data_IF_529081589206
#
_entry.id   IF_529081589206
#
_cell.length_a   1.000
_cell.length_b   1.000
_cell.length_c   1.000
_cell.angle_alpha   90.00
_cell.angle_beta   90.00
_cell.angle_gamma   90.00
#
_symmetry.space_group_name_H-M   'P 1'
#
loop_
_entity.id
_entity.type
_entity.pdbx_description
1 polymer ?
#
# COMPACT_ATOMS: atom_id res chain seq x y z
N UNK A 1 10.91 17.00 3.73
CA UNK A 1 10.77 15.99 4.62
C UNK A 1 11.29 14.65 4.54
N UNK A 2 12.68 14.14 5.14
CA UNK A 2 13.35 12.65 5.10
C UNK A 2 12.45 11.79 4.86
N UNK A 3 11.94 11.45 5.98
CA UNK A 3 10.85 10.53 6.51
C UNK A 3 9.81 10.11 5.48
N UNK A 4 8.99 10.48 4.91
CA UNK A 4 8.75 10.46 3.80
C UNK A 4 8.87 9.69 2.49
N UNK A 5 10.62 9.80 2.39
CA UNK A 5 10.93 9.04 1.12
C UNK A 5 11.09 7.35 1.49
N UNK A 6 10.95 7.21 2.59
CA UNK A 6 10.10 5.43 2.31
C UNK A 6 8.94 5.00 2.41
N UNK A 7 8.16 6.05 2.05
CA UNK A 7 6.72 5.49 1.34
C UNK A 7 6.52 5.08 0.03
N UNK A 8 5.62 4.11 0.40
CA UNK A 8 5.68 4.10 -1.38
C UNK A 8 4.04 3.60 -1.68
N UNK A 9 3.83 2.93 -3.06
CA UNK A 9 2.92 2.33 -3.85
C UNK A 9 1.69 4.15 -3.29
N UNK A 10 0.48 4.04 -3.38
CA UNK A 10 -0.70 4.81 -3.03
C UNK A 10 -0.22 5.97 -2.09
N UNK A 11 0.54 5.55 -1.26
CA UNK A 11 0.60 6.37 -0.08
C UNK A 11 1.60 7.42 -0.33
N UNK A 12 2.66 7.24 -0.87
CA UNK A 12 3.62 8.09 -1.73
C UNK A 12 3.00 8.72 -2.26
N UNK A 13 2.43 8.66 -3.58
CA UNK A 13 1.73 9.53 -4.50
C UNK A 13 0.86 10.19 -3.55
N UNK A 14 0.18 10.00 -2.46
CA UNK A 14 -0.68 10.75 -1.94
C UNK A 14 -0.15 11.85 -1.04
N UNK A 15 1.31 11.41 -0.61
CA UNK A 15 1.91 12.63 0.25
C UNK A 15 2.91 13.55 -0.89
N UNK A 16 2.64 13.55 -1.70
CA UNK A 16 3.11 14.08 -2.86
C UNK A 16 2.46 15.04 -3.35
N UNK A 17 1.27 14.78 -3.53
CA UNK A 17 0.21 15.38 -3.78
C UNK A 17 -0.36 16.32 -2.50
N UNK A 18 -0.16 16.20 -1.11
CA UNK A 18 -0.37 16.87 -0.46
C UNK A 18 0.62 18.03 -0.13
N UNK A 19 1.50 17.45 -0.69
CA UNK A 19 2.98 18.32 -0.57
C UNK A 19 2.55 19.51 -0.88
N UNK A 20 2.30 18.85 -2.63
CA UNK A 20 1.67 20.25 -3.34
C UNK A 20 0.58 21.41 -3.07
N UNK A 21 -0.60 20.63 -2.52
CA UNK A 21 -1.64 21.17 -2.00
C UNK A 21 -1.48 22.28 -0.95
N UNK A 22 -0.57 21.82 0.05
CA UNK A 22 0.08 22.54 0.72
C UNK A 22 0.60 23.84 0.05
N UNK A 23 1.67 23.72 -0.56
CA UNK A 23 2.24 24.96 -1.54
C UNK A 23 1.29 25.70 -2.47
N UNK A 24 0.36 25.52 -2.97
CA UNK A 24 -0.62 26.23 -3.47
C UNK A 24 -1.57 26.52 -2.54
N UNK A 25 -2.11 26.21 -1.62
CA UNK A 25 -2.87 27.05 -0.48
C UNK A 25 -2.46 28.51 0.25
N UNK A 26 -0.98 29.09 -0.45
CA UNK A 26 -1.07 30.17 0.01
C UNK A 26 -0.94 31.29 -1.36
N UNK A 27 -1.03 30.46 -2.58
CA UNK A 27 -1.49 31.27 -3.88
C UNK A 27 -2.75 31.32 -4.49
N UNK A 28 -3.18 32.29 -4.88
CA UNK A 28 -4.39 33.27 -4.89
C UNK A 28 -4.12 33.21 -6.79
N UNK A 29 -4.45 32.41 -7.67
CA UNK A 29 -4.69 32.39 -8.74
C UNK A 29 -5.52 31.28 -8.85
N UNK A 30 -6.13 31.47 -10.04
CA UNK A 30 -7.47 30.92 -10.95
C UNK A 30 -7.00 29.68 -10.69
N UNK A 31 -5.76 29.61 -11.60
CA UNK A 31 -5.02 28.18 -11.93
C UNK A 31 -4.61 27.47 -10.66
N UNK A 32 -4.58 27.51 -9.73
CA UNK A 32 -4.13 27.57 -8.29
C UNK A 32 -5.14 26.95 -8.27
N UNK A 33 -6.40 27.49 -8.08
CA UNK A 33 -7.54 26.60 -7.29
C UNK A 33 -8.05 25.78 -8.39
N UNK A 34 -8.16 25.84 -8.95
CA UNK A 34 -8.04 24.45 -9.96
C UNK A 34 -7.45 23.55 -9.90
N UNK A 35 -6.08 23.36 -9.73
CA UNK A 35 -5.31 22.43 -9.10
C UNK A 35 -5.26 21.88 -7.70
N UNK A 36 -5.65 22.85 -6.75
CA UNK A 36 -5.76 21.95 -5.03
C UNK A 36 -7.09 21.58 -5.45
N UNK A 37 -8.08 22.05 -5.87
CA UNK A 37 -9.39 21.23 -6.37
C UNK A 37 -9.30 19.58 -6.83
N UNK A 38 -8.53 19.83 -7.84
CA UNK A 38 -8.19 18.22 -8.77
C UNK A 38 -7.34 17.65 -7.85
N UNK A 39 -6.28 18.34 -7.48
CA UNK A 39 -5.24 17.11 -6.14
C UNK A 39 -5.92 16.60 -5.25
N UNK A 40 -7.00 17.47 -4.62
CA UNK A 40 -8.08 17.22 -3.58
C UNK A 40 -8.86 16.05 -3.85
N UNK A 41 -9.84 15.98 -5.25
CA UNK A 41 -10.44 15.28 -5.55
C UNK A 41 -9.65 13.74 -6.37
N UNK A 42 -8.35 13.79 -6.03
CA UNK A 42 -7.67 13.06 -6.60
C UNK A 42 -7.13 11.66 -5.45
N UNK A 43 -7.29 12.56 -4.29
CA UNK A 43 -6.84 12.31 -2.90
C UNK A 43 -7.17 11.22 -2.34
N UNK A 44 -8.89 11.39 -2.47
CA UNK A 44 -9.91 10.59 -1.59
C UNK A 44 -10.39 9.36 -2.76
N UNK A 45 -9.84 8.07 -2.15
CA UNK A 45 -9.56 6.74 -3.00
C UNK A 45 -10.98 5.99 -2.50
N UNK A 46 -11.88 6.43 -1.59
CA UNK A 46 -13.21 5.53 -0.99
C UNK A 46 -14.55 6.61 -0.76
N UNK A 47 -14.38 7.72 -0.82
CA UNK A 47 -15.29 8.87 -0.40
C UNK A 47 -16.77 8.83 -1.54
N UNK A 48 -17.90 8.19 -1.37
CA UNK A 48 -19.20 8.61 -2.06
C UNK A 48 -19.06 10.76 -1.98
N UNK A 49 -18.29 10.77 -3.31
CA UNK A 49 -18.27 12.24 -3.76
C UNK A 49 -19.66 12.66 -4.22
N UNK A 50 -20.77 13.37 -3.65
CA UNK A 50 -22.28 13.82 -3.86
C UNK A 50 -21.89 14.71 -4.69
N UNK A 51 -20.61 15.61 -4.72
CA UNK A 51 -20.55 16.73 -5.53
C UNK A 51 -19.89 16.42 -6.87
N UNK A 52 -19.94 16.64 -8.14
CA UNK A 52 -18.63 16.27 -8.80
C UNK A 52 -17.57 17.64 -9.09
N UNK A 53 -16.58 17.03 -9.43
CA UNK A 53 -14.96 17.58 -9.65
C UNK A 53 -15.48 19.04 -10.21
N UNK A 54 -16.25 19.16 -11.32
CA UNK A 54 -16.77 20.04 -12.03
C UNK A 54 -17.50 21.53 -11.27
N UNK A 55 -18.39 20.91 -10.41
CA UNK A 55 -19.23 21.85 -10.05
C UNK A 55 -18.49 22.26 -8.45
N UNK A 56 -17.69 21.26 -8.17
CA UNK A 56 -16.74 22.23 -7.12
C UNK A 56 -15.72 22.92 -7.93
N UNK A 57 -14.98 22.82 -9.12
CA UNK A 57 -13.80 23.96 -9.80
C UNK A 57 -15.02 25.19 -9.84
N UNK A 58 -16.29 25.46 -10.04
CA UNK A 58 -17.05 26.08 -10.73
C UNK A 58 -17.57 26.92 -9.15
N UNK A 59 -17.52 26.39 -8.25
CA UNK A 59 -17.53 27.06 -6.92
C UNK A 59 -16.76 27.81 -6.09
N UNK A 60 -15.20 27.24 -6.35
CA UNK A 60 -14.26 27.83 -6.13
C UNK A 60 -13.66 29.19 -6.53
N UNK A 61 -13.47 28.85 -8.46
CA UNK A 61 -13.50 29.85 -9.59
C UNK A 61 -14.15 30.89 -9.56
N UNK A 62 -15.27 30.70 -9.42
CA UNK A 62 -16.63 31.46 -10.65
C UNK A 62 -16.59 31.61 -11.79
N UNK A 63 -16.04 30.95 -12.45
CA UNK A 63 -15.75 29.96 -13.83
C UNK A 63 -16.15 29.83 -14.44
N UNK A 64 -17.10 29.59 -15.92
CA UNK A 64 -18.26 28.79 -16.69
C UNK A 64 -16.95 27.70 -17.40
N UNK A 65 -17.42 26.52 -17.48
CA UNK A 65 -16.53 25.19 -17.59
C UNK A 65 -15.90 24.73 -18.64
N UNK A 66 -16.47 25.50 -19.58
CA UNK A 66 -15.80 25.79 -20.96
C UNK A 66 -14.43 26.46 -21.15
N UNK A 67 -14.04 27.30 -19.74
CA UNK A 67 -13.36 28.46 -19.70
C UNK A 67 -11.88 27.67 -18.75
N UNK A 68 -12.05 26.60 -18.40
CA UNK A 68 -11.12 25.84 -17.53
C UNK A 68 -10.54 24.69 -17.91
N UNK A 69 -9.35 25.01 -17.48
CA UNK A 69 -8.40 23.77 -18.09
C UNK A 69 -8.05 23.03 -16.90
N UNK A 70 -8.78 21.39 -16.86
CA UNK A 70 -8.05 20.55 -16.02
C UNK A 70 -6.38 20.10 -16.16
N UNK A 71 -5.76 20.06 -15.18
CA UNK A 71 -4.28 19.72 -14.73
C UNK A 71 -4.47 18.46 -14.96
N UNK A 72 -3.55 17.55 -15.62
CA UNK A 72 -3.34 16.41 -15.48
C UNK A 72 -2.29 15.98 -14.56
N UNK A 73 -3.35 14.72 -13.95
CA UNK A 73 -2.72 14.77 -12.70
C UNK A 73 -1.35 13.32 -12.54
N UNK A 74 -1.04 13.14 -14.33
CA UNK A 74 -0.04 11.72 -14.37
C UNK A 74 1.30 12.13 -13.94
N UNK A 75 2.12 13.57 -13.24
CA UNK A 75 2.99 13.38 -13.21
C UNK A 75 2.98 12.97 -11.50
N UNK A 76 2.39 12.41 -11.35
CA UNK A 76 2.97 12.16 -9.97
C UNK A 76 3.58 10.49 -9.96
N UNK A 77 4.45 9.75 -9.81
CA UNK A 77 4.79 8.60 -10.08
C UNK A 77 5.04 7.53 -8.78
N UNK A 78 4.93 6.61 -8.82
CA UNK A 78 5.53 5.80 -7.58
C UNK A 78 6.66 6.14 -7.40
N UNK A 79 7.36 5.58 -5.87
CA UNK A 79 8.80 5.58 -5.43
C UNK A 79 9.72 4.62 -6.09
N UNK A 80 10.40 5.02 -6.68
CA UNK A 80 11.46 4.07 -7.31
C UNK A 80 12.49 3.47 -6.19
N UNK A 81 12.65 3.99 -5.42
CA UNK A 81 13.66 3.53 -4.48
C UNK A 81 13.75 2.19 -4.07
N UNK A 82 15.12 1.52 -3.86
CA UNK A 82 15.17 0.16 -3.68
C UNK A 82 14.47 -0.06 -2.01
N UNK A 83 13.51 -1.41 -1.53
CA UNK A 83 12.98 -1.36 -0.51
C UNK A 83 14.41 -2.02 0.21
N UNK A 84 14.65 -1.61 1.63
CA UNK A 84 15.49 -1.87 2.66
C UNK A 84 14.58 -2.57 3.58
N UNK A 85 14.95 -3.85 4.16
CA UNK A 85 14.47 -4.87 4.77
C UNK A 85 13.37 -4.21 5.58
N UNK A 86 13.93 -3.33 7.00
CA UNK A 86 13.27 -2.53 7.53
C UNK A 86 11.62 -2.04 7.14
N UNK A 87 11.51 -1.67 6.22
CA UNK A 87 10.17 -0.92 5.49
C UNK A 87 9.57 -2.15 5.24
N UNK A 88 10.42 -3.47 4.59
CA UNK A 88 9.39 -4.36 4.30
C UNK A 88 8.93 -5.09 5.46
N UNK A 89 9.91 -4.58 6.71
CA UNK A 89 8.93 -5.38 7.73
C UNK A 89 8.35 -4.87 8.82
N UNK A 90 8.03 -3.73 9.03
CA UNK A 90 6.90 -2.39 9.04
C UNK A 90 5.96 -2.58 8.01
N UNK A 91 5.88 -2.77 6.70
CA UNK A 91 4.94 -2.99 5.81
C UNK A 91 4.24 -4.33 6.38
N UNK A 92 4.90 -6.05 6.52
CA UNK A 92 4.28 -7.03 6.92
C UNK A 92 3.77 -6.99 8.11
N UNK A 93 4.13 -5.99 8.93
CA UNK A 93 3.74 -6.03 10.70
C UNK A 93 2.42 -4.70 10.67
N UNK A 94 2.17 -4.23 9.25
CA UNK A 94 1.21 -3.24 9.80
C UNK A 94 0.29 -3.49 8.96
N UNK A 95 0.38 -4.12 7.58
CA UNK A 95 -0.79 -4.60 6.73
C UNK A 95 -0.57 -6.40 6.76
N UNK A 96 0.21 -7.21 7.18
CA UNK A 96 0.29 -8.51 7.46
C UNK A 96 -0.69 -9.08 8.49
N UNK A 97 -0.62 -10.71 7.71
CA UNK A 97 -1.96 -10.97 9.02
C UNK A 97 -1.11 -12.82 8.96
N UNK A 98 -1.05 -13.59 9.97
CA UNK A 98 -0.89 -14.33 10.38
C UNK A 98 -2.17 -15.69 10.48
N UNK A 99 -1.96 -16.72 10.12
CA UNK A 99 -3.23 -17.46 10.94
C UNK A 99 -3.04 -18.80 10.27
N UNK A 100 -3.60 -19.74 10.56
CA UNK A 100 -3.91 -21.23 10.26
C UNK A 100 -5.10 -21.63 9.84
N UNK A 101 -5.02 -22.08 8.39
CA UNK A 101 -6.43 -22.31 7.84
C UNK A 101 -6.54 -23.73 7.69
N UNK A 102 -7.38 -24.08 8.64
CA UNK A 102 -8.15 -25.07 8.29
C UNK A 102 -8.84 -25.68 7.04
N UNK A 103 -8.37 -27.02 6.70
CA UNK A 103 -9.31 -27.47 5.08
C UNK A 103 -9.49 -28.93 5.60
N UNK A 104 -10.75 -29.31 5.05
CA UNK A 104 -11.30 -30.96 4.93
C UNK A 104 -10.04 -31.39 3.04
N UNK A 105 -9.61 -32.51 3.79
CA UNK A 105 -9.42 -33.49 2.90
C UNK A 105 -9.88 -35.10 2.64
N UNK A 106 -9.65 -35.58 1.78
CA UNK A 106 -10.34 -37.30 1.58
C UNK A 106 -9.45 -38.41 2.58
N UNK A 107 -8.49 -37.11 3.38
CA UNK A 107 -8.03 -38.21 4.64
C UNK A 107 -8.17 -37.37 5.91
N UNK A 108 -9.27 -36.60 5.96
CA UNK A 108 -8.85 -35.75 7.44
C UNK A 108 -9.24 -34.35 7.35
N UNK A 109 -8.40 -33.42 8.33
CA UNK A 109 -8.27 -32.36 8.38
C UNK A 109 -6.89 -31.78 8.34
N UNK A 110 -6.48 -30.70 7.31
CA UNK A 110 -5.27 -30.15 7.20
C UNK A 110 -5.26 -29.02 7.65
N UNK A 111 -4.02 -28.61 8.53
CA UNK A 111 -3.97 -27.20 9.79
C UNK A 111 -2.59 -26.71 8.34
N UNK A 112 -2.82 -25.57 7.77
CA UNK A 112 -2.03 -24.81 6.61
C UNK A 112 -1.95 -23.08 7.41
N UNK A 113 -0.72 -23.50 8.38
CA UNK A 113 -0.03 -22.34 8.64
C UNK A 113 0.24 -21.26 7.05
N UNK A 114 -0.63 -20.08 7.48
CA UNK A 114 -0.76 -18.68 6.21
C UNK A 114 -0.49 -17.37 6.25
N UNK A 115 0.90 -16.87 6.10
CA UNK A 115 0.87 -15.67 6.41
C UNK A 115 0.18 -14.55 4.60
N UNK A 116 -0.46 -13.58 4.52
CA UNK A 116 -1.17 -13.05 3.98
C UNK A 116 -1.02 -10.96 4.69
N UNK A 117 -0.67 -10.58 2.89
CA UNK A 117 -0.98 -9.10 3.21
C UNK A 117 -2.09 -8.60 2.20
N UNK A 118 -3.29 -8.46 2.36
CA UNK A 118 -4.25 -7.94 1.66
C UNK A 118 -4.20 -6.17 1.69
N UNK A 119 -4.81 -6.24 -0.36
CA UNK A 119 -4.49 -4.00 -0.34
C UNK A 119 -5.36 -3.97 -1.74
N UNK A 120 -5.90 -3.00 -1.73
CA UNK A 120 -6.66 -2.78 -3.28
C UNK A 120 -6.04 -2.82 -4.27
N UNK A 121 -6.30 -3.71 -5.42
CA UNK A 121 -6.15 -3.90 -6.83
C UNK A 121 -5.99 -2.55 -7.46
N UNK A 122 -4.80 -2.14 -7.41
CA UNK A 122 -4.39 -0.85 -8.26
C UNK A 122 -2.98 -1.02 -9.02
N UNK A 123 -3.12 -0.45 -9.87
CA UNK A 123 -1.63 -0.82 -10.74
C UNK A 123 -0.60 -0.79 -9.79
N UNK A 124 -0.56 0.56 -9.28
CA UNK A 124 0.63 1.16 -7.99
C UNK A 124 1.01 0.29 -6.95
N UNK A 125 -0.31 -0.55 -6.75
CA UNK A 125 -0.05 -1.65 -5.12
C UNK A 125 0.46 -3.19 -5.59
N UNK A 126 -0.11 -3.54 -7.58
CA UNK A 126 0.46 -4.49 -8.40
C UNK A 126 1.92 -4.52 -8.91
N UNK A 127 2.57 -2.89 -9.02
CA UNK A 127 4.21 -3.02 -8.82
C UNK A 127 4.48 -3.38 -7.56
N UNK A 128 3.86 -2.79 -6.45
CA UNK A 128 4.72 -2.99 -5.24
C UNK A 128 4.25 -4.49 -4.92
N UNK A 129 3.61 -5.25 -4.82
CA UNK A 129 3.26 -6.39 -4.76
C UNK A 129 4.11 -7.36 -5.68
N UNK A 130 4.64 -7.19 -6.87
CA UNK A 130 6.19 -7.64 -7.60
C UNK A 130 6.89 -7.62 -7.13
N UNK A 131 7.37 -6.08 -6.76
CA UNK A 131 8.87 -6.34 -6.02
C UNK A 131 8.50 -6.57 -4.73
N UNK A 132 7.96 -6.51 -4.24
CA UNK A 132 7.32 -7.47 -2.73
C UNK A 132 7.64 -9.27 -2.52
N UNK A 133 7.15 -9.82 -4.18
CA UNK A 133 7.14 -11.02 -4.46
C UNK A 133 9.02 -11.58 -4.76
N UNK A 134 9.41 -10.53 -5.53
CA UNK A 134 10.73 -11.10 -5.74
C UNK A 134 11.76 -11.01 -4.60
N UNK A 135 11.12 -9.66 -3.87
CA UNK A 135 12.22 -9.76 -2.73
C UNK A 135 12.13 -10.61 -1.69
N UNK A 136 10.79 -11.70 -1.27
CA UNK A 136 10.70 -12.44 -0.39
C UNK A 136 11.18 -13.70 -1.23
N UNK A 137 11.26 -14.02 -2.52
CA UNK A 137 11.60 -15.41 -3.00
C UNK A 137 13.24 -15.37 -3.30
N UNK A 138 13.56 -14.16 -2.80
CA UNK A 138 15.38 -14.23 -3.21
C UNK A 138 15.82 -14.34 -1.48
N UNK A 139 14.83 -14.48 -0.86
CA UNK A 139 15.21 -14.90 0.86
C UNK A 139 15.58 -16.42 0.50
N UNK A 140 16.54 -16.34 1.92
CA UNK A 140 17.02 -18.27 2.33
C UNK A 140 16.07 -19.11 2.81
N UNK A 141 15.69 -20.16 2.14
CA UNK A 141 14.85 -20.87 3.07
C UNK A 141 13.42 -20.84 1.17
N UNK A 142 14.05 -20.98 -0.16
CA UNK A 142 13.05 -20.69 -1.23
C UNK A 142 11.53 -20.96 -0.68
N UNK A 143 11.33 -19.56 0.08
CA UNK A 143 9.78 -19.07 -0.19
C UNK A 143 9.06 -18.90 -1.65
N UNK A 144 8.39 -19.53 -1.21
CA UNK A 144 7.36 -19.68 -2.85
C UNK A 144 6.02 -18.72 -2.17
N UNK A 145 6.39 -17.11 -2.88
CA UNK A 145 5.17 -16.38 -2.21
C UNK A 145 3.98 -16.62 -3.50
N UNK A 146 2.78 -16.39 -3.65
CA UNK A 146 1.86 -16.25 -4.04
C UNK A 146 1.17 -15.02 -4.54
N UNK A 147 0.94 -14.29 -5.29
CA UNK A 147 -0.19 -13.18 -5.97
C UNK A 147 -1.03 -13.36 -6.08
N UNK A 148 -2.30 -13.05 -5.39
CA UNK A 148 -3.60 -13.44 -6.17
C UNK A 148 -4.73 -12.50 -6.07
N UNK A 149 -5.39 -12.14 -7.18
CA UNK A 149 -6.40 -11.41 -7.31
C UNK A 149 -7.90 -11.78 -6.34
N UNK A 150 -8.48 -11.57 -5.74
CA UNK A 150 -9.55 -11.84 -4.64
C UNK A 150 -10.45 -10.26 -4.87
N UNK A 151 -11.47 -10.67 -5.79
CA UNK A 151 -12.60 -9.25 -5.92
C UNK A 151 -11.37 -8.17 -6.21
N UNK A 152 -11.44 -7.14 -5.33
CA UNK A 152 -11.36 -5.63 -5.68
C UNK A 152 -9.44 -5.53 -5.36
N UNK A 153 -9.34 -6.31 -4.35
CA UNK A 153 -8.53 -6.75 -3.91
C UNK A 153 -7.05 -7.50 -4.73
N UNK A 154 -5.88 -7.13 -4.04
CA UNK A 154 -4.61 -8.45 -4.09
C UNK A 154 -3.71 -8.87 -2.87
N UNK A 155 -3.87 -10.03 -2.74
CA UNK A 155 -3.35 -10.71 -1.80
C UNK A 155 -1.87 -11.26 -2.37
N UNK A 156 -0.85 -11.26 -1.41
CA UNK A 156 0.35 -11.81 -1.23
C UNK A 156 0.48 -12.65 -0.04
N UNK A 157 0.62 -14.25 -0.36
CA UNK A 157 0.85 -15.53 0.46
C UNK A 157 1.51 -16.12 0.31
N UNK A 158 2.00 -16.47 1.67
CA UNK A 158 3.36 -17.10 1.92
C UNK A 158 2.87 -18.94 2.96
N UNK A 159 2.28 -19.75 2.26
CA UNK A 159 1.96 -20.89 2.96
C UNK A 159 2.59 -21.93 3.50
N UNK A 160 1.89 -22.49 4.08
CA UNK A 160 2.93 -23.97 4.45
C UNK A 160 3.85 -24.01 5.53
N UNK A 161 4.15 -24.85 6.28
CA UNK A 161 4.86 -24.88 7.41
C UNK A 161 6.25 -24.13 7.29
N UNK A 162 7.03 -25.10 6.24
CA UNK A 162 8.05 -24.31 6.13
C UNK A 162 8.60 -22.93 5.78
N UNK A 163 7.79 -23.12 5.06
CA UNK A 163 7.90 -21.24 3.81
C UNK A 163 7.18 -20.17 5.81
N UNK A 164 6.16 -20.61 6.27
CA UNK A 164 6.18 -19.30 7.22
C UNK A 164 6.94 -19.89 8.60
N UNK A 165 7.57 -21.01 8.20
CA UNK A 165 9.14 -21.01 9.68
C UNK A 165 9.72 -20.17 9.20
N UNK A 166 10.33 -20.26 7.94
CA UNK A 166 11.54 -19.84 6.88
C UNK A 166 10.81 -17.90 7.00
N UNK A 167 10.14 -18.01 7.00
CA UNK A 167 9.11 -16.02 7.07
C UNK A 167 9.96 -15.89 8.81
N UNK A 168 9.13 -16.57 9.52
CA UNK A 168 9.21 -16.13 10.91
C UNK A 168 10.83 -16.13 11.72
N UNK A 169 12.00 -17.28 11.40
CA UNK A 169 13.17 -17.24 11.26
C UNK A 169 13.86 -15.90 10.80
N UNK A 170 13.27 -15.48 9.75
CA UNK A 170 13.82 -14.15 9.12
C UNK A 170 13.32 -12.97 10.04
N UNK A 171 11.85 -12.78 10.76
CA UNK A 171 11.85 -11.74 11.54
C UNK A 171 12.38 -12.09 12.75
N UNK A 172 12.55 -12.97 13.50
CA UNK A 172 13.28 -13.36 14.88
C UNK A 172 14.45 -12.46 15.33
N UNK A 173 15.52 -11.98 14.61
CA UNK A 173 16.49 -11.09 14.68
C UNK A 173 16.05 -9.92 14.91
N UNK A 174 14.74 -9.75 14.50
CA UNK A 174 14.28 -8.26 14.60
C UNK A 174 13.49 -7.65 15.82
N UNK A 175 12.47 -8.98 15.96
CA UNK A 175 11.80 -8.76 16.91
C UNK A 175 12.36 -9.35 18.53
N UNK A 176 13.45 -10.46 18.35
CA UNK A 176 14.03 -10.54 19.77
C UNK A 176 14.43 -9.12 20.20
N UNK A 177 14.66 -8.08 19.87
CA UNK A 177 14.65 -7.23 20.27
C UNK A 177 13.46 -6.25 21.41
N UNK A 178 12.43 -7.26 21.50
CA UNK A 178 10.84 -6.72 22.11
C UNK A 178 10.88 -7.96 23.11
N UNK A 179 11.47 -8.88 23.10
CA UNK A 179 11.27 -9.82 23.62
C UNK A 179 12.09 -10.74 24.63
N UNK A 180 13.18 -10.34 25.40
CA UNK A 180 13.50 -11.04 26.61
C UNK A 180 12.33 -11.24 28.21
N UNK A 181 11.50 -12.02 27.32
CA UNK A 181 10.35 -12.62 28.30
C UNK A 181 9.14 -13.21 27.62
N UNK A 182 9.11 -14.02 27.58
CA UNK A 182 8.02 -14.97 26.99
C UNK A 182 8.87 -16.48 26.63
N UNK A 183 8.71 -17.02 27.36
CA UNK A 183 8.74 -18.72 27.41
C UNK A 183 7.51 -19.26 26.54
N UNK A 184 7.27 -19.16 25.30
CA UNK A 184 6.20 -20.07 25.03
C UNK A 184 5.94 -21.31 25.06
N UNK A 185 5.76 -21.61 26.20
CA UNK A 185 5.60 -23.30 26.25
C UNK A 185 3.18 -23.04 26.07
N UNK A 186 3.15 -24.08 25.22
CA UNK A 186 1.53 -24.88 24.99
C UNK A 186 2.11 -25.80 24.21
#
# INVERSE_FOLDING_TARGET
MPYFNQLYAEKYTGMLKLARIYDLMSVNSVKAKVELVSLAYSLTSSGFRTIPLLTKIKAVTGLILSEIEIPSLNCYTSNEKAFNLLWILGFMLGDGNIYVRIRDTKAGLDFLPLFRINQTNTVVNLALYTKLFYFISSLPGKLSPIIKKQGDNLELHVFGKANVTSLMNMLAPVTSFIGKGGNFLC
#
